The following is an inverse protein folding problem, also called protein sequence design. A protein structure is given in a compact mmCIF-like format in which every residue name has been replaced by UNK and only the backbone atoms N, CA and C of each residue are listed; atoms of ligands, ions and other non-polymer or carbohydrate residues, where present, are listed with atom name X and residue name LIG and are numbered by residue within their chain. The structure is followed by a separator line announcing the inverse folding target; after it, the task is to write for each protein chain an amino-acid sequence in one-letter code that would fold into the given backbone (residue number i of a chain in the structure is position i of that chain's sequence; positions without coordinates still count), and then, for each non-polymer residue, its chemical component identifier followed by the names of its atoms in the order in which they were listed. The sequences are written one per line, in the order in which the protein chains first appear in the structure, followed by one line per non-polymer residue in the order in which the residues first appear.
data_IF_056992629779
#
_entry.id   IF_056992629779
#
_cell.length_a   1.000
_cell.length_b   1.000
_cell.length_c   1.000
_cell.angle_alpha   90.00
_cell.angle_beta   90.00
_cell.angle_gamma   90.00
#
_symmetry.space_group_name_H-M   'P 1'
#
loop_
_entity.id
_entity.type
_entity.pdbx_description
1 polymer ?
#
# COMPACT_ATOMS: atom_id res chain seq x y z
N UNK A 1 4.08 -5.87 19.28
CA UNK A 1 3.79 -5.54 17.54
C UNK A 1 3.17 -3.90 18.35
N UNK A 2 4.15 -2.99 18.21
CA UNK A 2 4.09 -1.75 18.18
C UNK A 2 4.23 -0.71 17.42
N UNK A 3 4.76 -1.25 16.08
CA UNK A 3 4.98 0.31 14.96
C UNK A 3 3.48 0.52 14.04
N UNK A 4 2.86 -0.26 13.93
CA UNK A 4 1.36 0.09 13.35
C UNK A 4 0.62 0.70 14.16
N UNK A 5 0.30 0.76 15.39
CA UNK A 5 -0.34 1.25 15.77
C UNK A 5 -0.04 3.08 16.70
N UNK A 6 0.63 3.48 15.46
CA UNK A 6 1.68 5.06 15.90
C UNK A 6 0.07 5.83 14.99
N UNK A 7 0.07 7.41 15.21
CA UNK A 7 -0.57 8.32 14.88
C UNK A 7 0.51 8.51 13.67
N UNK A 8 -0.39 8.14 12.10
CA UNK A 8 0.71 8.45 11.06
C UNK A 8 1.15 10.13 10.99
N UNK A 9 2.24 10.05 10.15
CA UNK A 9 2.52 11.48 10.33
C UNK A 9 2.04 12.72 9.55
N UNK A 10 0.94 12.48 8.69
CA UNK A 10 0.06 13.70 8.03
C UNK A 10 -0.98 13.95 9.30
N UNK A 11 -1.27 13.19 10.27
CA UNK A 11 -2.28 13.48 11.18
C UNK A 11 -1.55 14.31 12.58
N UNK A 12 -0.53 14.54 12.46
CA UNK A 12 0.02 15.16 13.69
C UNK A 12 -0.12 15.56 15.36
N UNK A 13 -0.43 13.45 15.37
CA UNK A 13 -0.84 13.44 16.64
C UNK A 13 -2.17 13.09 16.81
N UNK A 14 -3.15 14.00 16.24
CA UNK A 14 -4.46 13.37 16.04
C UNK A 14 -4.79 12.09 15.79
N UNK A 15 -4.83 11.21 16.76
CA UNK A 15 -5.69 10.05 16.38
C UNK A 15 -7.20 10.03 16.25
N UNK A 16 -7.94 10.72 16.57
CA UNK A 16 -10.11 10.81 16.21
C UNK A 16 -9.76 11.38 14.72
N UNK A 17 -8.87 12.18 14.11
CA UNK A 17 -9.05 12.63 12.67
C UNK A 17 -8.04 11.61 12.10
N UNK A 18 -7.01 10.79 12.78
CA UNK A 18 -6.81 9.16 12.10
C UNK A 18 -7.78 8.24 12.28
N UNK A 19 -8.68 8.05 13.12
CA UNK A 19 -9.72 7.50 13.46
C UNK A 19 -10.81 7.52 12.34
N UNK A 20 -11.05 8.67 11.82
CA UNK A 20 -12.10 9.52 11.31
C UNK A 20 -11.56 8.97 9.41
N UNK A 21 -10.85 9.15 8.96
CA UNK A 21 -10.34 9.03 8.04
C UNK A 21 -10.38 7.48 7.62
N UNK A 22 -9.76 6.87 8.59
CA UNK A 22 -9.80 5.39 8.32
C UNK A 22 -11.06 5.06 8.24
N UNK A 23 -11.91 5.27 8.79
CA UNK A 23 -13.27 4.33 9.07
C UNK A 23 -14.38 5.20 7.25
N UNK A 24 -13.62 6.52 6.64
CA UNK A 24 -14.10 6.79 5.69
C UNK A 24 -13.45 6.05 4.67
N UNK A 25 -12.29 5.59 4.40
CA UNK A 25 -11.39 5.16 3.72
C UNK A 25 -12.50 3.91 3.47
N UNK A 26 -12.29 3.13 4.83
CA UNK A 26 -13.32 1.64 5.03
C UNK A 26 -14.05 1.29 4.56
N UNK A 27 -15.18 2.03 4.85
CA UNK A 27 -16.46 2.45 4.34
C UNK A 27 -16.72 2.08 3.01
N UNK A 28 -15.95 3.10 2.37
CA UNK A 28 -16.04 3.57 0.25
C UNK A 28 -15.55 2.31 -0.07
N UNK A 29 -14.53 1.68 0.40
CA UNK A 29 -13.76 0.30 -0.21
C UNK A 29 -14.14 -0.95 0.25
N UNK A 30 -15.30 -1.11 1.21
CA UNK A 30 -15.99 -2.01 1.67
C UNK A 30 -14.93 -2.66 2.55
N UNK A 31 -14.09 -2.63 3.21
CA UNK A 31 -13.46 -3.20 4.43
C UNK A 31 -13.64 -3.20 5.97
N UNK A 32 -13.10 -3.26 6.64
CA UNK A 32 -13.10 -3.07 8.08
C UNK A 32 -11.95 -1.91 8.69
N UNK A 33 -12.46 -0.89 9.36
CA UNK A 33 -11.28 0.23 9.44
C UNK A 33 -9.88 -0.31 10.23
N UNK A 34 -10.47 -1.74 10.70
CA UNK A 34 -8.93 -2.11 11.92
C UNK A 34 -8.11 -2.28 10.65
N UNK A 35 -8.44 -3.17 9.57
CA UNK A 35 -7.85 -3.97 8.22
C UNK A 35 -7.03 -2.24 7.20
N UNK A 36 -6.82 -1.36 7.92
CA UNK A 36 -6.87 -0.27 6.78
C UNK A 36 -5.48 0.34 8.37
N UNK A 37 -4.35 0.26 7.28
CA UNK A 37 -2.74 0.57 8.03
C UNK A 37 -2.43 1.73 7.19
N UNK A 38 -2.00 2.80 7.55
CA UNK A 38 -1.25 3.88 7.00
C UNK A 38 0.27 2.97 7.41
N UNK A 39 1.08 3.08 5.76
CA UNK A 39 2.69 2.35 5.81
C UNK A 39 3.45 3.70 5.39
N UNK A 40 4.68 3.04 4.95
CA UNK A 40 5.85 4.15 4.05
C UNK A 40 6.11 4.74 4.90
N UNK A 41 6.29 6.11 4.65
CA UNK A 41 6.93 7.41 4.67
C UNK A 41 5.82 8.17 5.50
N UNK A 42 4.70 7.96 5.02
CA UNK A 42 3.67 8.80 5.58
C UNK A 42 3.37 8.27 7.13
N UNK A 43 3.96 6.54 7.40
CA UNK A 43 3.58 6.15 8.81
C UNK A 43 4.65 6.74 9.21
N UNK A 44 6.18 7.16 9.48
CA UNK A 44 7.16 7.23 10.07
C UNK A 44 7.60 8.96 10.17
N UNK A 45 7.36 9.52 8.67
CA UNK A 45 7.79 11.10 8.77
C UNK A 45 8.95 10.99 7.70
N UNK A 46 9.56 9.44 7.41
CA UNK A 46 11.07 9.33 6.68
C UNK A 46 10.76 8.41 5.61
N UNK A 47 11.09 8.48 4.20
CA UNK A 47 11.49 7.46 3.53
C UNK A 47 12.64 6.33 4.52
N UNK A 48 12.24 4.95 4.33
CA UNK A 48 12.72 4.15 4.19
C UNK A 48 13.40 3.03 3.74
N UNK A 49 13.10 3.73 2.20
CA UNK A 49 13.64 3.55 0.97
C UNK A 49 15.60 4.15 0.91
N UNK A 50 16.64 3.56 1.13
CA UNK A 50 18.11 3.65 1.12
C UNK A 50 18.62 4.64 -0.28
N UNK A 51 17.53 4.47 -0.97
CA UNK A 51 17.97 5.19 -2.32
C UNK A 51 17.10 6.48 -2.54
N UNK A 52 16.08 6.65 -1.26
CA UNK A 52 15.87 8.00 -1.40
C UNK A 52 16.67 8.70 -0.29
N UNK A 53 17.81 8.33 0.43
CA UNK A 53 18.47 9.04 1.62
C UNK A 53 17.66 9.26 2.99
N UNK A 54 16.86 8.61 3.38
CA UNK A 54 16.25 8.58 4.13
C UNK A 54 15.29 10.39 4.32
N UNK A 55 14.71 10.52 3.27
CA UNK A 55 13.76 11.91 2.64
C UNK A 55 12.66 12.18 3.66
N UNK A 56 12.84 13.32 3.85
CA UNK A 56 11.70 13.63 5.16
C UNK A 56 10.35 13.67 4.26
N UNK A 57 9.49 13.37 5.07
CA UNK A 57 8.04 13.26 4.43
C UNK A 57 7.75 14.68 4.16
N UNK A 58 6.94 15.12 3.29
CA UNK A 58 6.70 16.63 2.76
C UNK A 58 5.07 16.81 2.22
N UNK A 59 4.91 17.60 2.16
CA UNK A 59 3.25 18.65 1.08
C UNK A 59 3.15 17.17 0.07
N UNK A 60 4.29 16.64 -0.87
CA UNK A 60 4.18 16.40 -1.93
C UNK A 60 4.68 14.29 -1.72
N UNK A 61 4.63 14.52 -0.66
CA UNK A 61 4.91 12.59 -0.35
C UNK A 61 3.19 12.04 -0.19
N UNK A 62 3.41 10.85 -1.02
CA UNK A 62 2.57 10.17 -1.38
C UNK A 62 1.84 9.78 0.48
N UNK A 63 0.92 8.71 0.29
CA UNK A 63 -0.12 8.33 0.80
C UNK A 63 -0.02 6.63 0.79
N UNK A 64 1.07 5.89 1.81
CA UNK A 64 0.84 4.48 1.32
C UNK A 64 -0.04 3.74 2.03
N UNK A 65 -1.24 3.14 1.76
CA UNK A 65 -1.67 2.71 2.56
C UNK A 65 -1.78 0.71 2.13
N UNK A 66 -1.99 0.40 3.64
CA UNK A 66 -2.11 -1.36 3.52
C UNK A 66 -3.63 -1.88 3.71
N UNK A 67 -4.17 -2.37 3.11
CA UNK A 67 -5.20 -3.07 3.22
C UNK A 67 -5.11 -4.34 3.46
N UNK A 68 -5.49 -4.90 4.87
CA UNK A 68 -5.43 -6.27 5.07
C UNK A 68 -6.90 -7.06 4.77
N UNK A 69 -6.95 -7.99 3.68
CA UNK A 69 -7.89 -8.50 3.26
C UNK A 69 -7.99 -9.63 2.44
N UNK A 70 -8.34 -10.97 3.51
CA UNK A 70 -8.07 -12.02 2.59
C UNK A 70 -9.05 -12.33 1.45
N UNK A 71 -10.14 -11.77 1.02
CA UNK A 71 -11.30 -11.24 0.12
C UNK A 71 -10.53 -11.01 -1.24
N UNK A 72 -10.11 -9.51 -0.63
CA UNK A 72 -9.82 -9.07 -1.85
C UNK A 72 -8.16 -9.40 -2.65
N UNK A 73 -7.44 -9.94 -1.94
CA UNK A 73 -6.31 -10.48 -1.53
C UNK A 73 -6.19 -11.38 -3.19
N UNK A 74 -7.53 -12.83 -2.02
CA UNK A 74 -7.64 -13.72 -2.84
C UNK A 74 -8.26 -13.41 -4.49
N UNK A 75 -9.44 -12.23 -4.25
CA UNK A 75 -10.20 -11.67 -5.78
C UNK A 75 -8.54 -11.52 -6.48
N UNK A 76 -7.95 -10.30 -5.96
CA UNK A 76 -6.77 -10.00 -7.30
C UNK A 76 -6.35 -11.35 -7.70
N UNK A 77 -5.73 -12.16 -6.64
CA UNK A 77 -4.94 -13.64 -7.01
C UNK A 77 -6.09 -14.31 -7.98
N UNK A 78 -7.11 -14.72 -8.00
CA UNK A 78 -7.80 -15.71 -8.86
C UNK A 78 -8.44 -14.75 -10.40
N UNK A 79 -8.59 -13.14 -10.58
CA UNK A 79 -8.38 -12.70 -11.65
C UNK A 79 -6.80 -12.63 -12.23
N UNK A 80 -6.14 -12.36 -11.78
CA UNK A 80 -4.77 -12.25 -11.98
C UNK A 80 -4.46 -13.38 -12.68
N UNK A 81 -4.71 -14.91 -12.19
CA UNK A 81 -4.51 -15.91 -12.59
C UNK A 81 -5.16 -16.75 -13.64
N UNK A 82 -6.21 -15.89 -13.93
CA UNK A 82 -7.44 -16.36 -14.95
C UNK A 82 -7.47 -15.82 -16.34
N UNK A 83 -6.25 -14.37 -16.25
CA UNK A 83 -6.49 -13.53 -17.05
C UNK A 83 -6.86 -14.63 -18.70
N UNK A 84 -5.46 -15.27 -19.31
CA UNK A 84 -5.43 -16.14 -20.46
C UNK A 84 -4.95 -14.99 -20.82
N UNK A 85 -5.55 -14.54 -22.38
CA UNK A 85 -5.28 -13.89 -23.74
C UNK A 85 -5.67 -12.63 -23.09
N UNK A 86 -6.46 -12.37 -22.38
CA UNK A 86 -6.64 -10.78 -21.51
C UNK A 86 -5.50 -10.45 -21.14
N UNK A 87 -4.69 -10.65 -20.88
CA UNK A 87 -3.34 -10.09 -20.85
C UNK A 87 -2.96 -9.42 -21.67
N UNK A 88 -2.98 -9.73 -23.38
CA UNK A 88 -2.75 -8.99 -24.24
C UNK A 88 -2.72 -7.86 -24.09
N UNK A 89 -3.99 -7.51 -23.80
CA UNK A 89 -5.06 -6.23 -23.27
C UNK A 89 -5.02 -5.18 -22.99
N UNK A 90 -3.71 -5.43 -21.39
CA UNK A 90 -3.03 -4.53 -20.47
C UNK A 90 -1.31 -4.24 -21.29
N UNK A 91 -1.07 -2.96 -20.97
CA UNK A 91 -0.22 -2.16 -21.12
C UNK A 91 1.17 -2.51 -20.65
N UNK A 92 2.12 -2.84 -21.14
CA UNK A 92 3.62 -3.08 -20.77
C UNK A 92 4.48 -3.08 -19.31
N UNK A 93 3.51 -1.66 -18.62
CA UNK A 93 3.79 -1.64 -17.12
C UNK A 93 3.03 -2.94 -16.23
N UNK A 94 1.51 -2.91 -16.40
CA UNK A 94 0.75 -3.73 -15.88
C UNK A 94 1.62 -4.85 -16.64
N UNK A 95 1.47 -5.36 -17.30
CA UNK A 95 2.41 -7.24 -17.87
C UNK A 95 3.07 -7.11 -17.34
N UNK A 96 3.86 -6.21 -16.89
CA UNK A 96 5.42 -6.42 -16.32
C UNK A 96 4.92 -6.59 -14.71
N UNK A 97 3.92 -6.20 -13.82
CA UNK A 97 3.56 -6.19 -12.53
C UNK A 97 2.70 -7.73 -12.32
N UNK A 98 1.76 -8.43 -13.33
CA UNK A 98 1.36 -9.65 -13.69
C UNK A 98 2.92 -10.36 -13.31
N UNK A 99 3.44 -10.73 -14.38
CA UNK A 99 4.53 -11.36 -13.73
C UNK A 99 5.66 -11.61 -12.35
N UNK A 100 6.03 -10.13 -12.20
CA UNK A 100 6.64 -9.72 -10.70
C UNK A 100 5.67 -9.96 -9.80
N UNK A 101 3.79 -10.47 -9.68
CA UNK A 101 3.46 -11.07 -8.83
C UNK A 101 3.17 -12.51 -8.60
N UNK A 102 3.41 -13.26 -10.25
CA UNK A 102 4.01 -14.26 -10.37
C UNK A 102 4.85 -14.92 -9.53
N UNK A 103 6.34 -14.06 -10.10
CA UNK A 103 7.75 -14.39 -9.43
C UNK A 103 7.77 -14.11 -7.91
N UNK A 104 7.59 -13.05 -7.61
CA UNK A 104 7.34 -12.30 -6.41
C UNK A 104 6.28 -12.39 -5.23
N UNK A 105 5.12 -11.64 -5.28
CA UNK A 105 4.41 -11.21 -4.63
C UNK A 105 3.55 -12.22 -3.71
N UNK A 106 2.69 -12.73 -4.76
CA UNK A 106 1.93 -14.27 -4.24
C UNK A 106 2.71 -14.75 -3.33
N UNK A 107 3.42 -15.35 -3.43
CA UNK A 107 3.74 -16.50 -2.15
C UNK A 107 3.51 -15.19 -0.80
N UNK A 108 4.51 -14.37 -0.56
CA UNK A 108 4.19 -13.25 0.41
C UNK A 108 3.00 -12.57 0.59
N UNK A 109 2.19 -13.29 0.13
CA UNK A 109 0.59 -12.51 0.63
C UNK A 109 0.26 -11.33 0.59
N UNK A 110 1.00 -10.61 -0.75
CA UNK A 110 1.00 -8.91 -1.45
C UNK A 110 0.37 -8.88 -3.16
N UNK A 111 -0.34 -8.41 -2.82
CA UNK A 111 -0.49 -7.78 -4.15
C UNK A 111 -0.55 -5.71 -3.88
N UNK A 112 0.57 -5.68 -4.64
CA UNK A 112 1.29 -4.59 -5.48
C UNK A 112 0.47 -4.27 -6.18
N UNK A 113 -0.48 -2.72 -5.85
CA UNK A 113 -1.43 -2.52 -6.72
C UNK A 113 -1.07 -1.63 -7.52
N UNK A 114 -0.05 -0.75 -7.58
CA UNK A 114 0.49 0.21 -8.26
C UNK A 114 0.62 0.64 -9.92
N UNK A 115 0.24 -0.74 -10.51
CA UNK A 115 -0.10 -0.90 -11.92
C UNK A 115 -0.59 -1.54 -12.25
N UNK A 116 -1.35 -1.60 -10.97
CA UNK A 116 -2.68 -3.41 -11.35
C UNK A 116 -3.86 -2.67 -10.92
N UNK A 117 -3.97 -1.74 -10.29
CA UNK A 117 -5.26 -1.34 -9.50
C UNK A 117 -6.24 -1.54 -10.37
N UNK A 118 -6.48 -0.40 -11.86
CA UNK A 118 -7.40 -0.05 -12.59
C UNK A 118 -8.05 -1.30 -13.21
N UNK A 119 -7.04 -2.54 -13.46
CA UNK A 119 -7.38 -3.44 -14.09
C UNK A 119 -7.78 -4.42 -12.97
N UNK A 120 -8.15 -4.62 -11.99
CA UNK A 120 -8.44 -5.07 -10.74
C UNK A 120 -10.24 -4.94 -10.90
N UNK A 121 -10.60 -6.36 -10.59
CA UNK A 121 -12.26 -6.08 -10.14
C UNK A 121 -13.39 -5.22 -9.46
N UNK A 122 -12.38 -4.55 -8.45
CA UNK A 122 -12.88 -3.51 -8.02
C UNK A 122 -12.51 -2.07 -8.30
N UNK A 123 -10.86 -2.28 -8.38
CA UNK A 123 -10.21 -1.31 -9.18
C UNK A 123 -10.42 0.25 -9.47
N UNK A 124 -11.89 0.21 -10.15
CA UNK A 124 -12.37 1.06 -10.25
C UNK A 124 -13.11 1.96 -9.44
N UNK A 125 -13.89 1.86 -8.83
CA UNK A 125 -14.44 1.74 -7.62
C UNK A 125 -13.43 2.38 -6.76
N UNK A 126 -11.70 1.60 -6.35
CA UNK A 126 -11.17 2.44 -5.28
C UNK A 126 -10.29 3.23 -5.99
N UNK A 127 -9.60 3.32 -7.16
CA UNK A 127 -9.56 4.48 -7.57
C UNK A 127 -10.32 5.78 -7.20
N UNK A 128 -11.75 6.02 -7.72
CA UNK A 128 -13.09 7.20 -7.63
C UNK A 128 -12.64 7.27 -6.02
N UNK A 129 -12.54 6.48 -5.05
CA UNK A 129 -12.74 6.56 -3.48
C UNK A 129 -11.04 7.10 -3.50
N UNK A 130 -10.13 6.56 -3.87
CA UNK A 130 -8.84 7.10 -3.70
C UNK A 130 -8.71 8.70 -4.39
N UNK A 131 -9.24 9.06 -5.19
CA UNK A 131 -9.08 10.75 -5.65
C UNK A 131 -10.12 11.37 -4.78
N UNK A 132 -11.26 11.14 -4.08
CA UNK A 132 -11.75 11.35 -3.54
C UNK A 132 -11.59 11.99 -2.01
N UNK A 133 -11.19 10.80 -1.38
CA UNK A 133 -9.79 10.97 0.04
C UNK A 133 -8.96 11.54 -0.50
N UNK A 134 -8.37 12.27 -1.63
CA UNK A 134 -7.23 13.39 -1.61
C UNK A 134 -7.75 14.44 -1.57
N UNK A 135 -9.16 14.56 -1.68
CA UNK A 135 -9.83 16.30 -1.66
C UNK A 135 -10.10 16.30 -0.27
N UNK A 136 -9.86 15.16 1.06
CA UNK A 136 -10.20 15.56 2.47
C UNK A 136 -8.98 15.48 2.95
N UNK A 137 -8.95 16.69 4.37
CA UNK A 137 -8.19 16.38 5.12
C UNK A 137 -7.75 15.19 5.95
N UNK A 138 -6.42 15.05 6.55
CA UNK A 138 -5.41 15.79 5.90
C UNK A 138 -4.60 15.09 4.86
N UNK A 139 -4.84 14.70 4.05
CA UNK A 139 -4.64 14.03 2.69
C UNK A 139 -4.81 14.82 1.62
N UNK A 140 -5.30 15.78 1.51
CA UNK A 140 -5.56 17.21 0.61
C UNK A 140 -4.55 17.33 -0.36
N UNK A 141 -4.84 16.91 -1.72
CA UNK A 141 -3.54 17.55 -2.73
C UNK A 141 -2.34 16.22 -2.99
N UNK A 142 -2.69 14.58 -2.47
CA UNK A 142 -1.96 13.75 -2.00
C UNK A 142 -2.13 12.65 -2.62
N UNK A 143 -1.56 11.76 -3.71
CA UNK A 143 -1.91 10.75 -4.11
C UNK A 143 -1.62 9.67 -2.89
N UNK A 144 -3.29 8.65 -3.00
CA UNK A 144 -3.44 8.34 -2.01
C UNK A 144 -2.70 6.61 -2.69
N UNK A 145 -1.86 5.59 -2.03
CA UNK A 145 -1.27 4.40 -2.98
C UNK A 145 -1.91 3.29 -1.69
N UNK A 146 -2.76 2.52 -2.19
CA UNK A 146 -2.58 0.88 -1.94
C UNK A 146 -1.75 0.13 -1.99
N UNK A 147 -1.61 -0.85 -1.47
CA UNK A 147 -1.31 -1.94 -1.09
C UNK A 147 -2.63 -3.07 -0.77
N UNK A 148 -2.63 -4.33 -1.31
CA UNK A 148 -3.61 -5.51 -0.62
C UNK A 148 -2.35 -6.26 0.25
N UNK A 149 -2.66 -6.94 1.34
CA UNK A 149 -2.28 -8.02 2.29
C UNK A 149 -3.11 -8.89 2.52
N UNK A 150 -3.07 -10.42 2.34
CA UNK A 150 -3.66 -11.38 2.67
C UNK A 150 -4.08 -11.06 4.48
N UNK A 151 -3.11 -11.19 5.13
CA UNK A 151 -3.38 -11.14 6.56
C UNK A 151 -2.25 -10.12 7.15
N UNK A 152 -2.36 -10.03 8.21
CA UNK A 152 -1.09 -9.11 9.14
C UNK A 152 -0.17 -9.80 9.16
N UNK A 153 0.31 -10.99 8.92
CA UNK A 153 1.65 -11.62 9.00
C UNK A 153 2.40 -11.01 8.01
N UNK A 154 1.81 -10.85 6.40
CA UNK A 154 1.95 -10.63 4.79
C UNK A 154 2.48 -9.41 5.82
N UNK A 155 1.55 -8.55 5.72
CA UNK A 155 2.13 -6.99 6.23
C UNK A 155 3.70 -7.05 7.24
N UNK A 156 3.58 -7.79 7.75
CA UNK A 156 4.29 -7.40 8.95
C UNK A 156 5.84 -7.99 8.22
N UNK A 157 5.53 -9.52 7.44
CA UNK A 157 6.71 -10.04 7.05
C UNK A 157 7.24 -9.02 6.07
N UNK A 158 6.63 -7.86 5.33
CA UNK A 158 6.95 -7.27 4.37
C UNK A 158 8.03 -5.99 5.01
N UNK A 159 7.55 -5.61 6.31
CA UNK A 159 8.01 -4.72 6.68
C UNK A 159 9.09 -5.16 7.26
N UNK A 160 9.26 -6.07 8.05
CA UNK A 160 10.38 -6.66 8.97
C UNK A 160 11.52 -7.30 7.41
N UNK A 161 11.27 -7.54 6.63
CA UNK A 161 12.01 -7.58 5.13
C UNK A 161 12.42 -6.65 4.88
N UNK A 162 11.66 -5.29 4.85
CA UNK A 162 12.77 -3.88 3.94
C UNK A 162 13.48 -3.68 5.39
N UNK A 163 12.96 -3.39 6.63
CA UNK A 163 13.78 -3.22 7.69
C UNK A 163 15.02 -4.31 7.78
N UNK A 164 15.19 -5.18 7.36
CA UNK A 164 16.27 -5.95 7.32
C UNK A 164 17.46 -5.85 5.97
N UNK A 165 16.53 -5.27 4.79
CA UNK A 165 17.45 -4.86 3.63
C UNK A 165 17.71 -3.68 3.66
N UNK A 166 17.05 -2.61 4.43
CA UNK A 166 17.64 -1.20 4.90
C UNK A 166 18.63 -1.15 5.81
N UNK A 167 19.01 -2.00 6.62
CA UNK A 167 19.69 -2.24 7.62
C UNK A 167 21.43 -2.75 6.96
N UNK A 168 20.95 -4.10 6.08
CA UNK A 168 22.31 -4.53 5.11
C UNK A 168 22.87 -3.45 4.64
N UNK A 169 22.15 -2.65 3.92
CA UNK A 169 22.75 -2.17 2.97
C UNK A 169 23.62 -0.78 3.62
N UNK A 170 22.67 0.04 4.57
CA UNK A 170 23.41 1.32 5.41
C UNK A 170 24.85 0.16 6.01
N UNK A 171 24.66 -1.10 6.46
CA UNK A 171 25.95 -1.34 7.26
C UNK A 171 26.84 -1.57 6.07
N UNK A 172 26.73 -2.03 5.10
CA UNK A 172 27.65 -1.92 4.19
C UNK A 172 28.07 -0.53 3.16
N UNK A 173 27.56 0.78 3.81
CA UNK A 173 27.69 1.90 3.04
C UNK A 173 28.72 2.49 4.66
N UNK A 174 28.83 1.82 5.23
CA UNK A 174 29.28 2.18 6.45
C UNK A 174 30.98 1.41 6.51
N UNK A 175 31.18 1.06 5.81
CA UNK A 175 32.74 -0.04 5.58
C UNK A 175 33.10 0.40 4.67
#
# INVERSE_FOLDING_TARGET
MWILNRTPYPFDGDTRLYENWRRELAQRIEVDSSEIVIIGSSAFGVSLNPNKNFRAFNGRSDIDVAVISDYFFTLSWRYLRNLGAGIHGLPQPAKQSVRDHVQKYIYWGTIATDKLLPYLPFGKRWLEVLDEMSNIAPTVGRDIKIRVYKDFDSLRSYQVNNLKHLRAQELEKGL
#
